data_IF_434173729729
#
_entry.id   IF_434173729729
#
_cell.length_a   1.000
_cell.length_b   1.000
_cell.length_c   1.000
_cell.angle_alpha   90.00
_cell.angle_beta   90.00
_cell.angle_gamma   90.00
#
_symmetry.space_group_name_H-M   'P 1'
#
loop_
_entity.id
_entity.type
_entity.pdbx_description
1 polymer ?
#
# COMPACT_ATOMS: atom_id res chain seq x y z
N UNK A 1 2.73 -4.86 18.82
CA UNK A 1 2.72 -5.27 17.73
C UNK A 1 0.87 -5.07 16.68
N UNK A 2 0.68 -4.63 15.84
CA UNK A 2 -0.23 -4.39 14.98
C UNK A 2 -0.76 -6.16 15.04
N UNK A 3 -2.25 -6.48 15.38
CA UNK A 3 -2.27 -8.02 15.15
C UNK A 3 -2.55 -8.39 13.56
N UNK A 4 -1.66 -8.02 12.85
CA UNK A 4 -2.10 -8.21 11.03
C UNK A 4 -2.41 -9.52 10.58
N UNK A 5 -1.98 -11.16 11.22
CA UNK A 5 -1.78 -12.10 11.06
C UNK A 5 -3.69 -12.03 11.59
N UNK A 6 -4.20 -12.61 10.92
CA UNK A 6 -5.59 -13.47 11.14
C UNK A 6 -5.46 -14.93 11.19
N UNK A 7 -5.28 -15.82 12.60
CA UNK A 7 -5.04 -17.50 12.59
C UNK A 7 -6.41 -17.64 12.31
N UNK A 8 -7.29 -17.26 11.33
CA UNK A 8 -8.61 -17.90 11.54
C UNK A 8 -8.31 -18.17 10.01
N UNK A 9 -9.62 -19.39 9.81
CA UNK A 9 -9.31 -19.80 8.27
C UNK A 9 -9.89 -18.69 7.31
N UNK A 10 -9.26 -18.83 5.96
CA UNK A 10 -9.74 -17.92 5.00
C UNK A 10 -11.13 -17.68 4.87
N UNK A 11 -12.01 -17.04 4.69
CA UNK A 11 -13.46 -17.22 3.66
C UNK A 11 -13.59 -16.23 3.28
N UNK A 12 -13.60 -16.53 1.28
CA UNK A 12 -13.75 -15.40 0.07
C UNK A 12 -15.40 -14.69 0.82
N UNK A 13 -14.99 -13.56 0.61
CA UNK A 13 -16.24 -12.26 0.89
C UNK A 13 -16.21 -12.08 -0.41
N UNK A 14 -17.78 -12.29 -1.17
CA UNK A 14 -17.56 -11.36 -1.99
C UNK A 14 -17.87 -9.96 -2.52
N UNK A 15 -18.03 -9.53 -3.59
CA UNK A 15 -18.43 -7.94 -3.67
C UNK A 15 -20.15 -7.73 -3.46
N UNK A 16 -20.10 -6.97 -3.09
CA UNK A 16 -21.47 -6.33 -3.15
C UNK A 16 -21.98 -5.85 -5.04
N UNK A 17 -22.56 -6.62 -5.95
CA UNK A 17 -23.11 -6.23 -6.77
C UNK A 17 -24.42 -4.97 -6.74
N UNK A 18 -24.95 -5.00 -6.04
CA UNK A 18 -25.45 -3.71 -5.93
C UNK A 18 -25.46 -2.50 -6.16
N UNK A 19 -25.78 -1.69 -6.47
CA UNK A 19 -25.44 0.16 -6.35
C UNK A 19 -25.61 1.11 -5.47
N UNK A 20 -27.18 0.54 -5.07
CA UNK A 20 -28.02 0.86 -3.71
C UNK A 20 -26.87 2.05 -2.65
N UNK A 21 -26.27 0.89 -1.89
CA UNK A 21 -25.80 1.41 -0.46
C UNK A 21 -24.16 2.44 -1.40
N UNK A 22 -23.45 1.95 -2.84
CA UNK A 22 -22.49 2.97 -2.72
C UNK A 22 -23.08 4.15 -3.67
N UNK A 23 -24.29 3.67 -4.18
CA UNK A 23 -25.23 5.31 -4.36
C UNK A 23 -25.37 6.35 -3.79
N UNK A 24 -25.83 5.68 -2.60
CA UNK A 24 -26.23 6.25 -1.03
C UNK A 24 -24.69 7.25 -0.51
N UNK A 25 -24.38 6.34 -0.26
CA UNK A 25 -22.47 6.87 0.17
C UNK A 25 -21.87 7.81 -1.00
N UNK A 26 -22.21 7.66 -2.22
CA UNK A 26 -21.99 9.02 -2.79
C UNK A 26 -22.27 10.03 -2.75
N UNK A 27 -23.47 9.85 -2.88
CA UNK A 27 -24.97 11.04 -2.55
C UNK A 27 -24.65 11.99 -1.68
N UNK A 28 -24.65 11.18 -0.63
CA UNK A 28 -24.29 12.25 1.16
C UNK A 28 -22.82 12.12 1.17
N UNK A 29 -22.27 12.36 0.10
CA UNK A 29 -20.57 12.26 0.60
C UNK A 29 -19.73 11.36 1.98
N UNK A 30 -20.64 10.32 2.30
CA UNK A 30 -19.85 9.44 3.54
C UNK A 30 -19.13 9.37 3.56
N UNK A 31 -18.16 9.02 2.15
CA UNK A 31 -16.69 8.90 2.43
C UNK A 31 -15.63 10.07 2.44
N UNK A 32 -16.06 11.19 1.93
CA UNK A 32 -15.46 12.26 2.14
C UNK A 32 -15.41 13.10 3.31
N UNK A 33 -16.56 12.85 4.19
CA UNK A 33 -16.76 13.21 5.86
C UNK A 33 -15.56 12.12 6.34
N UNK A 34 -15.86 11.41 6.49
CA UNK A 34 -14.84 10.12 7.09
C UNK A 34 -13.24 10.38 6.70
N UNK A 35 -12.78 10.17 5.11
CA UNK A 35 -11.30 10.82 4.83
C UNK A 35 -11.06 12.19 5.93
N UNK A 36 -11.79 13.50 5.81
CA UNK A 36 -11.68 14.66 6.99
C UNK A 36 -11.64 14.06 7.82
N UNK A 37 -12.41 13.48 8.86
CA UNK A 37 -12.50 13.24 10.59
C UNK A 37 -11.69 12.10 10.54
N UNK A 38 -11.38 11.37 9.85
CA UNK A 38 -10.65 9.56 9.83
C UNK A 38 -8.95 9.89 9.75
N UNK A 39 -8.84 10.41 8.43
CA UNK A 39 -8.04 10.75 7.77
C UNK A 39 -6.82 11.91 7.79
N UNK A 40 -7.56 13.09 7.81
CA UNK A 40 -7.51 14.20 7.50
C UNK A 40 -7.18 15.00 6.34
N UNK A 41 -7.79 14.00 5.35
CA UNK A 41 -7.86 14.34 3.81
C UNK A 41 -9.28 15.48 3.71
N UNK A 42 -8.65 16.88 3.94
CA UNK A 42 -9.91 17.68 3.40
C UNK A 42 -10.19 18.33 2.54
N UNK A 43 -9.41 18.24 1.39
CA UNK A 43 -9.71 18.68 0.32
C UNK A 43 -9.14 17.84 -1.29
N UNK A 44 -9.31 17.44 -2.89
CA UNK A 44 -8.72 17.10 -3.40
C UNK A 44 -8.81 17.78 -4.33
N UNK A 45 -7.98 17.01 -5.73
CA UNK A 45 -8.11 17.91 -7.17
C UNK A 45 -8.37 16.40 -8.19
N UNK A 46 -9.03 16.61 -9.36
CA UNK A 46 -9.20 15.53 -9.84
C UNK A 46 -8.57 15.90 -11.57
N UNK A 47 -7.18 15.47 -12.18
CA UNK A 47 -6.86 15.62 -13.33
C UNK A 47 -7.03 14.26 -14.46
N UNK A 48 -7.00 14.96 -15.37
CA UNK A 48 -7.12 13.89 -16.71
C UNK A 48 -8.32 12.96 -16.21
N UNK A 49 -9.47 13.42 -15.76
CA UNK A 49 -10.70 12.42 -15.31
C UNK A 49 -11.40 11.64 -17.20
N UNK A 50 -10.91 13.14 -18.30
CA UNK A 50 -11.79 12.48 -19.75
C UNK A 50 -11.06 11.47 -20.01
N UNK A 51 -9.23 11.19 -19.80
CA UNK A 51 -9.35 9.48 -19.99
C UNK A 51 -10.01 8.47 -19.44
N UNK A 52 -10.22 8.57 -18.00
CA UNK A 52 -11.13 7.10 -17.65
C UNK A 52 -12.31 7.32 -18.45
N UNK A 53 -12.73 8.31 -18.35
CA UNK A 53 -14.30 8.51 -19.02
C UNK A 53 -14.73 8.14 -20.59
N UNK A 54 -13.13 8.19 -21.07
CA UNK A 54 -13.22 7.32 -22.49
C UNK A 54 -13.23 6.09 -22.82
N UNK A 55 -12.30 5.88 -22.03
CA UNK A 55 -12.81 4.20 -21.32
C UNK A 55 -13.68 3.48 -21.52
N UNK A 56 -14.53 4.20 -20.37
CA UNK A 56 -15.95 3.78 -20.01
C UNK A 56 -16.88 4.01 -20.95
N UNK A 57 -17.09 5.10 -21.84
CA UNK A 57 -17.47 4.87 -23.04
C UNK A 57 -17.35 4.16 -24.09
N UNK A 58 -16.13 3.86 -24.33
CA UNK A 58 -15.42 2.52 -25.01
C UNK A 58 -15.99 1.31 -24.75
N UNK A 59 -16.75 1.24 -23.19
CA UNK A 59 -17.05 -0.24 -22.92
C UNK A 59 -16.07 -1.50 -22.52
N UNK A 60 -14.49 -0.79 -22.30
CA UNK A 60 -13.77 -1.81 -22.08
C UNK A 60 -13.50 -2.30 -20.49
N UNK A 61 -12.84 -3.45 -20.74
CA UNK A 61 -12.56 -3.93 -19.27
C UNK A 61 -11.75 -2.73 -18.45
N UNK A 62 -11.51 -2.23 -17.13
CA UNK A 62 -11.08 -1.52 -16.58
C UNK A 62 -10.57 -1.78 -15.54
N UNK A 63 -9.21 -2.26 -15.46
CA UNK A 63 -8.36 -1.80 -14.21
C UNK A 63 -7.45 -0.94 -13.83
N UNK A 64 -7.85 -0.04 -12.50
CA UNK A 64 -7.38 1.40 -11.92
C UNK A 64 -6.19 1.13 -11.39
N UNK A 65 -4.93 1.09 -11.66
CA UNK A 65 -3.41 0.82 -10.86
C UNK A 65 -3.25 2.16 -10.23
N UNK A 66 -3.80 2.54 -8.64
CA UNK A 66 -3.16 3.69 -8.07
C UNK A 66 -1.76 3.14 -7.17
N UNK A 67 -1.03 3.73 -7.04
CA UNK A 67 -0.17 3.42 -5.73
C UNK A 67 -0.69 3.56 -4.83
N UNK A 68 0.10 3.36 -3.52
CA UNK A 68 -0.25 3.20 -2.21
C UNK A 68 -0.26 3.19 -0.82
N UNK A 69 0.17 4.52 -0.66
CA UNK A 69 0.72 5.49 0.34
C UNK A 69 -0.06 5.30 1.89
N UNK A 70 -1.66 6.04 1.26
CA UNK A 70 -2.00 5.88 2.78
C UNK A 70 -3.38 4.88 3.11
N UNK A 71 -3.71 4.88 3.97
CA UNK A 71 -4.85 3.78 4.10
C UNK A 71 -6.38 4.74 3.44
N UNK A 72 -6.54 5.88 3.56
CA UNK A 72 -7.16 7.01 2.59
C UNK A 72 -7.53 6.32 1.20
N UNK A 73 -6.57 6.16 0.43
CA UNK A 73 -6.60 5.76 -1.28
C UNK A 73 -7.14 5.02 -1.94
N UNK A 74 -8.31 4.02 -0.96
CA UNK A 74 -8.95 3.31 -1.75
C UNK A 74 -10.56 4.72 -1.43
N UNK A 75 -10.48 5.02 -0.34
CA UNK A 75 -11.77 5.66 -0.37
C UNK A 75 -11.65 7.26 -1.22
N UNK A 76 -10.26 7.89 -1.05
CA UNK A 76 -9.95 9.01 -1.83
C UNK A 76 -10.62 8.76 -3.52
N UNK A 77 -10.70 7.71 -4.03
CA UNK A 77 -10.80 7.08 -4.95
C UNK A 77 -12.41 7.18 -5.44
N UNK A 78 -13.07 7.63 -4.43
CA UNK A 78 -14.72 7.72 -4.46
C UNK A 78 -14.95 8.93 -5.01
N UNK A 79 -13.91 10.21 -4.55
CA UNK A 79 -13.78 11.22 -5.76
C UNK A 79 -13.51 11.05 -7.04
N UNK A 80 -13.34 10.31 -7.09
CA UNK A 80 -12.80 9.90 -8.48
C UNK A 80 -14.24 9.17 -9.43
N UNK A 81 -14.66 7.84 -8.57
CA UNK A 81 -15.78 7.52 -9.15
C UNK A 81 -17.03 8.20 -8.97
N UNK A 82 -17.35 9.41 -8.50
CA UNK A 82 -18.27 10.18 -8.12
C UNK A 82 -18.20 11.16 -9.31
N UNK A 83 -17.01 11.74 -9.95
CA UNK A 83 -16.88 12.72 -10.97
C UNK A 83 -16.97 11.89 -12.23
N UNK A 84 -17.03 10.68 -12.54
CA UNK A 84 -16.84 10.15 -13.86
C UNK A 84 -18.32 9.31 -13.69
N UNK A 85 -19.42 9.33 -12.24
CA UNK A 85 -20.54 8.93 -12.39
C UNK A 85 -20.74 7.24 -12.39
N UNK A 86 -19.69 6.69 -12.02
CA UNK A 86 -19.21 5.14 -12.43
C UNK A 86 -19.80 4.46 -10.90
N UNK A 87 -19.28 3.17 -10.46
CA UNK A 87 -19.36 2.67 -9.52
C UNK A 87 -18.02 1.84 -9.63
N UNK A 88 -17.71 1.25 -8.62
CA UNK A 88 -16.11 0.79 -8.62
C UNK A 88 -15.81 -0.81 -8.12
N UNK A 89 -15.44 -1.71 -8.40
CA UNK A 89 -15.13 -2.81 -7.53
C UNK A 89 -13.34 -2.49 -6.87
N UNK A 90 -13.16 -2.92 -5.45
CA UNK A 90 -11.91 -3.23 -5.24
C UNK A 90 -11.32 -4.41 -4.46
N UNK A 91 -10.11 -5.01 -4.45
CA UNK A 91 -9.39 -5.79 -4.19
C UNK A 91 -8.59 -5.29 -2.58
N UNK A 92 -9.34 -6.10 -1.52
CA UNK A 92 -9.21 -5.64 -0.03
C UNK A 92 -8.65 -6.86 0.74
N UNK A 93 -7.78 -6.61 1.52
CA UNK A 93 -7.08 -7.77 2.35
C UNK A 93 -8.32 -8.27 3.42
N UNK A 94 -8.41 -9.40 3.40
CA UNK A 94 -9.09 -10.20 4.32
C UNK A 94 -9.14 -9.05 5.63
N UNK A 95 -7.82 -9.39 6.36
CA UNK A 95 -7.96 -8.54 7.42
C UNK A 95 -8.91 -7.20 7.78
N UNK A 96 -8.73 -6.79 6.81
CA UNK A 96 -9.80 -5.22 6.53
C UNK A 96 -11.31 -5.64 7.16
N UNK A 97 -11.64 -6.80 6.68
CA UNK A 97 -13.37 -7.46 7.02
C UNK A 97 -13.16 -8.11 8.23
N UNK A 98 -12.19 -8.30 9.14
CA UNK A 98 -12.55 -8.23 10.52
C UNK A 98 -11.98 -7.41 11.77
N UNK A 99 -12.49 -6.06 11.07
CA UNK A 99 -12.06 -4.85 12.13
C UNK A 99 -13.65 -4.77 12.91
N UNK A 100 -14.57 -5.17 12.76
CA UNK A 100 -16.04 -5.14 13.08
C UNK A 100 -16.69 -5.66 12.14
N UNK A 101 -18.07 -5.81 12.16
CA UNK A 101 -19.54 -6.26 11.30
C UNK A 101 -19.82 -5.38 10.89
N UNK A 102 -20.06 -4.13 10.93
CA UNK A 102 -20.16 -2.59 10.62
C UNK A 102 -19.37 -2.25 9.43
N UNK A 103 -17.75 -2.09 9.95
CA UNK A 103 -16.64 -2.06 9.09
C UNK A 103 -16.91 -2.86 7.74
N UNK A 104 -16.72 -4.38 7.72
CA UNK A 104 -17.24 -5.35 6.85
C UNK A 104 -18.06 -5.06 6.37
N UNK A 105 -19.54 -4.64 6.62
CA UNK A 105 -20.39 -4.42 5.74
C UNK A 105 -20.33 -3.36 4.78
N UNK A 106 -19.68 -1.85 5.48
CA UNK A 106 -19.04 -0.90 4.46
C UNK A 106 -18.77 -1.08 3.86
N UNK A 107 -17.49 -1.86 3.66
CA UNK A 107 -16.27 -2.01 2.48
C UNK A 107 -17.12 -2.81 1.67
N UNK A 108 -17.81 -3.86 1.98
CA UNK A 108 -18.71 -4.61 1.12
C UNK A 108 -19.44 -3.84 0.08
N UNK A 109 -20.45 -3.17 0.25
CA UNK A 109 -21.31 -2.26 0.54
C UNK A 109 -20.62 -1.26 -0.69
N UNK A 110 -19.31 -0.99 -0.97
CA UNK A 110 -18.65 0.15 -1.70
C UNK A 110 -18.47 -0.70 -2.82
N UNK A 111 -18.25 -2.13 -2.66
CA UNK A 111 -17.84 -3.12 -3.85
C UNK A 111 -16.61 -3.78 -3.46
N UNK A 112 -16.31 -3.64 -2.60
CA UNK A 112 -14.94 -4.48 -1.70
C UNK A 112 -15.15 -5.76 -1.73
N UNK A 113 -14.42 -6.68 -2.17
CA UNK A 113 -14.14 -8.27 -1.87
C UNK A 113 -12.75 -8.75 -1.63
N UNK A 114 -12.81 -9.55 -0.70
CA UNK A 114 -11.19 -10.30 0.29
C UNK A 114 -10.23 -10.53 -0.72
N UNK A 115 -9.00 -10.59 -0.70
CA UNK A 115 -7.62 -11.34 -0.80
C UNK A 115 -7.11 -11.97 0.19
N UNK A 116 -6.86 -13.39 0.31
CA UNK A 116 -6.16 -13.55 1.14
C UNK A 116 -4.55 -13.50 0.64
N UNK A 117 -3.52 -12.77 1.48
CA UNK A 117 -2.12 -12.07 0.90
C UNK A 117 -1.31 -13.43 1.18
N UNK A 118 -1.68 -14.14 1.94
CA UNK A 118 -0.75 -15.18 2.96
C UNK A 118 -0.50 -16.50 1.83
N UNK A 119 -1.43 -16.63 0.86
CA UNK A 119 -1.76 -17.79 -0.17
C UNK A 119 -1.85 -17.28 -1.59
N UNK A 120 -2.31 -18.36 -2.50
CA UNK A 120 -2.91 -18.06 -3.22
C UNK A 120 -4.16 -18.39 -3.56
N UNK A 121 -5.07 -17.38 -3.63
CA UNK A 121 -6.26 -16.68 -3.45
C UNK A 121 -7.05 -16.95 -4.99
N UNK A 122 -7.22 -18.46 -4.82
CA UNK A 122 -8.09 -18.52 -6.71
C UNK A 122 -9.33 -18.07 -6.94
N UNK A 123 -10.05 -17.75 -5.90
CA UNK A 123 -11.26 -17.20 -5.74
C UNK A 123 -11.40 -15.68 -5.78
N UNK A 124 -10.62 -15.38 -5.34
CA UNK A 124 -10.17 -13.49 -5.18
C UNK A 124 -9.99 -13.29 -6.85
N UNK A 125 -8.44 -13.86 -6.80
CA UNK A 125 -8.61 -13.67 -8.62
C UNK A 125 -9.14 -13.95 -9.53
N UNK A 126 -10.19 -15.04 -9.76
CA UNK A 126 -11.14 -15.28 -10.72
C UNK A 126 -12.27 -14.60 -10.57
N UNK A 127 -12.51 -14.09 -9.16
CA UNK A 127 -13.66 -12.83 -9.13
C UNK A 127 -13.04 -11.43 -9.76
N UNK A 128 -11.85 -11.01 -9.71
CA UNK A 128 -11.31 -10.05 -10.41
C UNK A 128 -11.02 -10.45 -12.09
N UNK A 129 -11.00 -11.20 -12.44
CA UNK A 129 -10.83 -11.59 -13.95
C UNK A 129 -12.23 -11.30 -14.60
N UNK A 130 -13.39 -12.03 -13.69
CA UNK A 130 -14.68 -11.89 -14.12
C UNK A 130 -15.23 -10.12 -14.14
N UNK A 131 -14.88 -9.62 -13.21
CA UNK A 131 -15.02 -8.43 -13.34
C UNK A 131 -14.32 -7.52 -13.96
N UNK A 132 -13.46 -7.10 -14.79
CA UNK A 132 -12.43 -7.42 -15.75
C UNK A 132 -13.50 -7.87 -17.17
N UNK A 133 -13.48 -9.01 -17.20
CA UNK A 133 -13.94 -9.63 -18.06
C UNK A 133 -15.59 -9.52 -18.54
N UNK A 134 -16.31 -9.35 -17.74
CA UNK A 134 -17.93 -8.70 -17.29
C UNK A 134 -17.49 -7.07 -17.94
N UNK A 135 -17.04 -6.10 -17.65
CA UNK A 135 -16.47 -4.99 -18.01
C UNK A 135 -17.86 -4.29 -17.38
N UNK A 136 -18.76 -4.49 -15.98
CA UNK A 136 -19.86 -3.52 -15.79
C UNK A 136 -19.46 -2.25 -14.82
N UNK A 137 -18.24 -2.59 -14.48
CA UNK A 137 -17.45 -1.54 -13.42
C UNK A 137 -15.69 -1.69 -13.37
N UNK A 138 -15.16 -0.74 -13.12
CA UNK A 138 -14.24 -0.23 -13.20
C UNK A 138 -13.30 -1.48 -11.91
N UNK A 139 -12.32 -1.90 -12.00
CA UNK A 139 -11.62 -2.50 -10.68
C UNK A 139 -10.66 -1.80 -9.93
N UNK A 140 -10.82 -1.12 -8.84
CA UNK A 140 -9.54 -1.18 -8.48
C UNK A 140 -8.11 -2.35 -7.92
N UNK A 141 -6.93 -2.36 -7.93
CA UNK A 141 -6.13 -2.90 -7.40
C UNK A 141 -4.84 -2.23 -7.68
N UNK A 142 -4.53 -2.34 -6.31
CA UNK A 142 -3.26 -1.65 -5.71
C UNK A 142 -1.94 -2.93 -6.27
N UNK A 143 -1.09 -2.20 -7.26
CA UNK A 143 -0.51 -3.17 -7.65
C UNK A 143 0.71 -3.22 -6.94
N UNK A 144 0.98 -2.36 -5.62
CA UNK A 144 2.72 -2.67 -4.91
C UNK A 144 2.00 -3.65 -3.52
N UNK A 145 0.80 -3.86 -3.46
CA UNK A 145 0.06 -4.99 -2.37
C UNK A 145 0.48 -5.02 -1.17
N UNK A 146 1.04 -3.48 -0.49
CA UNK A 146 1.18 -3.12 0.87
C UNK A 146 1.28 -1.94 0.59
N UNK A 147 0.97 -0.89 2.17
CA UNK A 147 1.29 0.23 2.23
C UNK A 147 2.49 1.25 2.78
N UNK A 148 2.86 1.56 1.90
CA UNK A 148 4.60 2.02 2.11
C UNK A 148 4.72 3.17 2.53
N UNK A 149 3.62 4.58 3.06
CA UNK A 149 3.71 5.88 3.52
C UNK A 149 4.79 6.88 3.04
N UNK A 150 5.07 6.19 1.59
CA UNK A 150 5.96 7.18 0.79
C UNK A 150 5.17 7.48 -0.55
N UNK A 151 5.22 8.95 -0.60
CA UNK A 151 4.07 9.36 -1.62
C UNK A 151 5.01 9.70 -3.04
N UNK A 152 5.82 9.66 -2.85
CA UNK A 152 6.75 10.11 -4.13
C UNK A 152 7.58 8.98 -4.62
N UNK A 153 7.71 7.91 -3.69
CA UNK A 153 8.25 6.33 -4.06
C UNK A 153 7.57 5.33 -4.27
N UNK A 154 7.25 4.84 -5.26
CA UNK A 154 6.88 3.70 -5.65
C UNK A 154 7.87 2.36 -5.26
N UNK A 155 6.62 1.41 -4.68
CA UNK A 155 7.75 0.03 -3.92
C UNK A 155 7.39 -0.83 -5.27
N UNK A 156 7.81 -2.13 -5.33
CA UNK A 156 8.11 -3.09 -5.94
C UNK A 156 6.63 -3.41 -6.29
N UNK A 157 5.81 -3.62 -7.93
CA UNK A 157 5.12 -4.01 -8.22
C UNK A 157 4.60 -5.17 -8.37
N UNK A 158 3.41 -5.87 -8.01
CA UNK A 158 3.31 -7.10 -8.15
C UNK A 158 2.63 -8.00 -9.25
N UNK A 159 3.56 -8.89 -10.04
CA UNK A 159 3.38 -9.82 -11.04
C UNK A 159 1.62 -9.95 -10.81
N UNK A 160 0.91 -10.20 -10.20
CA UNK A 160 -0.27 -10.62 -10.14
C UNK A 160 -1.11 -9.93 -11.21
N UNK A 161 -0.96 -8.74 -11.16
CA UNK A 161 -2.14 -7.85 -11.71
C UNK A 161 -1.52 -8.15 -13.50
N UNK A 162 -0.62 -7.92 -13.47
CA UNK A 162 -0.41 -8.68 -15.40
C UNK A 162 -1.57 -10.13 -15.51
N UNK A 163 -1.01 -10.70 -14.83
CA UNK A 163 -1.59 -11.91 -14.76
C UNK A 163 -3.33 -11.77 -14.47
N UNK A 164 -4.11 -11.26 -13.76
CA UNK A 164 -5.56 -10.94 -14.45
C UNK A 164 -5.81 -10.00 -15.16
N UNK A 165 -4.88 -9.18 -15.31
CA UNK A 165 -5.53 -8.52 -16.77
C UNK A 165 -5.11 -8.81 -17.95
N UNK A 166 -4.35 -9.52 -18.12
CA UNK A 166 -3.99 -10.39 -19.66
C UNK A 166 -5.17 -11.75 -19.64
N UNK A 167 -5.84 -11.99 -18.45
CA UNK A 167 -6.63 -12.92 -18.75
C UNK A 167 -8.29 -12.76 -18.81
N UNK A 168 -8.30 -11.58 -18.44
CA UNK A 168 -9.44 -10.88 -18.64
C UNK A 168 -9.48 -10.55 -20.17
N UNK A 169 -8.41 -9.90 -20.93
CA UNK A 169 -7.96 -9.27 -21.99
C UNK A 169 -8.10 -10.48 -23.27
N UNK A 170 -7.96 -11.44 -23.10
CA UNK A 170 -7.68 -12.94 -23.90
C UNK A 170 -9.47 -13.47 -23.73
N UNK A 171 -9.96 -13.22 -22.89
CA UNK A 171 -11.59 -13.66 -22.41
C UNK A 171 -12.22 -12.86 -23.17
N UNK A 172 -12.16 -11.32 -23.10
CA UNK A 172 -12.86 -10.29 -24.02
C UNK A 172 -12.89 -10.14 -25.63
N UNK A 173 -11.46 -10.62 -26.08
CA UNK A 173 -10.55 -10.87 -27.22
C UNK A 173 -11.50 -11.75 -27.97
N UNK A 174 -12.28 -12.49 -27.38
CA UNK A 174 -13.11 -13.61 -28.35
C UNK A 174 -14.52 -13.75 -28.05
N UNK A 175 -15.32 -12.64 -27.00
CA UNK A 175 -16.50 -12.37 -27.02
C UNK A 175 -17.06 -11.71 -27.57
N UNK A 176 -18.71 -11.79 -28.02
CA UNK A 176 -19.21 -11.17 -29.07
C UNK A 176 -20.35 -10.13 -27.72
N UNK A 177 -19.77 -8.94 -28.31
CA UNK A 177 -18.72 -8.15 -29.52
C UNK A 177 -17.52 -8.21 -28.83
N UNK A 178 -16.46 -8.13 -29.46
CA UNK A 178 -15.50 -8.83 -29.05
C UNK A 178 -14.75 -7.17 -28.06
N UNK A 179 -14.05 -7.03 -26.87
CA UNK A 179 -13.74 -6.05 -26.29
C UNK A 179 -12.26 -6.05 -25.86
N UNK A 180 -11.83 -4.66 -25.32
CA UNK A 180 -10.20 -4.89 -24.65
C UNK A 180 -10.92 -4.46 -23.16
N UNK A 181 -9.21 -4.55 -22.34
CA UNK A 181 -9.15 -4.88 -21.22
C UNK A 181 -8.18 -3.69 -21.45
N UNK A 182 -8.26 -2.63 -20.35
CA UNK A 182 -7.57 -1.22 -20.62
C UNK A 182 -6.73 -1.21 -19.03
N UNK A 183 -5.23 -0.84 -18.53
CA UNK A 183 -5.10 -0.32 -17.38
C UNK A 183 -4.62 0.99 -17.41
N UNK A 184 -5.44 2.07 -16.07
CA UNK A 184 -4.78 3.03 -16.34
C UNK A 184 -4.23 2.93 -14.83
N UNK A 185 -2.84 3.73 -15.32
CA UNK A 185 -2.03 4.02 -13.67
C UNK A 185 -2.84 5.34 -13.10
N UNK A 186 -2.91 5.40 -11.98
CA UNK A 186 -3.45 6.91 -11.25
C UNK A 186 -2.80 7.11 -10.26
N UNK A 187 -2.11 7.92 -10.46
CA UNK A 187 -0.97 8.37 -8.93
C UNK A 187 -1.82 9.62 -8.21
N UNK A 188 -1.99 8.97 -7.14
CA UNK A 188 -2.17 9.75 -5.59
C UNK A 188 -0.91 10.64 -4.78
N UNK A 189 -0.81 11.55 -5.16
CA UNK A 189 -0.13 12.60 -4.09
C UNK A 189 -1.08 13.31 -3.45
N UNK A 190 -0.27 13.24 -1.70
CA UNK A 190 -0.82 13.75 -0.59
C UNK A 190 0.07 15.35 -0.57
N UNK A 191 -0.67 16.08 -0.45
CA UNK A 191 0.11 17.31 -0.04
C UNK A 191 -0.71 18.28 1.07
N UNK A 192 0.35 18.16 2.16
CA UNK A 192 0.19 19.09 3.39
C UNK A 192 0.26 20.45 3.68
N UNK A 193 -1.17 21.02 3.80
CA UNK A 193 -0.63 22.32 3.47
C UNK A 193 -0.92 23.39 4.76
N UNK A 194 -0.72 22.48 5.97
CA UNK A 194 -0.53 23.14 7.46
C UNK A 194 0.88 23.62 7.39
N UNK A 195 0.87 23.81 8.96
CA UNK A 195 2.07 23.87 9.67
C UNK A 195 3.16 22.69 9.90
N UNK A 196 3.95 22.29 9.31
CA UNK A 196 4.88 21.20 10.10
C UNK A 196 5.58 21.24 11.17
N UNK A 197 5.86 22.33 11.54
CA UNK A 197 6.19 22.31 13.20
C UNK A 197 5.20 21.83 13.96
N UNK A 198 4.25 22.25 14.21
CA UNK A 198 2.88 22.54 15.21
C UNK A 198 2.31 21.12 14.63
N UNK A 199 2.37 20.33 13.79
CA UNK A 199 2.18 19.02 13.32
C UNK A 199 3.19 17.88 13.83
N UNK A 200 4.39 18.29 13.79
CA UNK A 200 5.30 17.53 14.09
C UNK A 200 5.88 17.25 15.67
N UNK A 201 5.66 18.48 16.70
CA UNK A 201 5.99 19.10 17.85
C UNK A 201 5.18 17.69 18.90
N UNK A 202 4.39 18.16 19.04
CA UNK A 202 3.51 16.97 19.89
C UNK A 202 4.21 15.55 19.43
N UNK A 203 4.17 14.96 18.19
CA UNK A 203 4.64 13.67 18.14
C UNK A 203 6.27 13.55 18.17
N UNK A 204 7.24 14.52 18.08
CA UNK A 204 8.43 14.26 18.57
C UNK A 204 8.52 14.33 19.81
N UNK A 205 7.96 15.51 20.34
CA UNK A 205 7.98 15.28 21.99
C UNK A 205 7.80 14.03 22.74
N UNK A 206 6.49 13.57 22.32
CA UNK A 206 6.24 12.23 22.81
C UNK A 206 7.02 10.97 22.62
N UNK A 207 8.06 10.64 21.55
CA UNK A 207 8.42 9.63 21.31
C UNK A 207 10.21 10.59 21.62
N UNK A 208 10.47 11.40 21.61
CA UNK A 208 11.82 12.31 22.75
C UNK A 208 11.53 11.46 24.55
N UNK A 209 10.48 11.93 24.45
CA UNK A 209 9.76 11.63 26.36
C UNK A 209 10.14 9.84 26.35
N UNK A 210 9.56 9.39 25.19
CA UNK A 210 10.29 7.83 25.59
C UNK A 210 10.97 7.33 25.13
N UNK A 211 11.67 7.94 23.89
CA UNK A 211 13.41 7.75 24.56
C UNK A 211 14.11 7.95 25.58
N UNK A 212 13.92 8.47 26.87
CA UNK A 212 14.37 9.28 27.98
C UNK A 212 14.68 10.38 27.82
N UNK A 213 14.47 11.46 26.80
CA UNK A 213 15.27 12.80 26.30
C UNK A 213 14.04 13.73 26.93
N UNK A 214 14.92 14.70 27.22
CA UNK A 214 14.36 16.06 27.28
C UNK A 214 13.73 15.94 25.44
N UNK A 215 12.70 17.15 25.76
CA UNK A 215 11.88 17.51 24.72
C UNK A 215 13.30 18.54 23.63
N UNK A 216 13.57 18.30 22.63
CA UNK A 216 14.71 18.71 21.81
C UNK A 216 14.35 20.20 20.78
N UNK A 217 13.50 20.82 21.27
CA UNK A 217 12.83 22.26 20.68
C UNK A 217 13.77 23.05 20.38
N UNK A 218 15.34 22.77 20.81
CA UNK A 218 16.65 23.75 20.39
C UNK A 218 16.51 23.30 18.73
N UNK A 219 16.52 22.52 18.21
CA UNK A 219 16.91 21.65 16.94
C UNK A 219 15.76 22.32 16.15
N UNK A 220 16.40 22.40 14.53
CA UNK A 220 15.04 22.36 13.44
C UNK A 220 14.13 21.27 13.71
N UNK A 221 12.98 21.00 13.23
CA UNK A 221 12.15 20.17 13.22
C UNK A 221 12.79 18.85 12.09
N UNK A 222 13.48 19.23 10.76
CA UNK A 222 14.22 18.41 10.17
C UNK A 222 15.32 17.86 11.31
N UNK A 223 15.93 18.26 11.92
CA UNK A 223 16.47 17.88 12.38
C UNK A 223 16.65 16.96 13.90
N UNK A 224 15.52 17.03 14.23
CA UNK A 224 14.72 16.44 15.38
C UNK A 224 13.95 15.29 14.40
N UNK A 225 13.59 15.06 13.75
CA UNK A 225 13.15 13.87 12.75
C UNK A 225 13.95 12.81 12.61
N UNK A 226 15.19 13.71 11.79
CA UNK A 226 17.02 13.08 11.70
C UNK A 226 17.31 12.44 12.78
N UNK A 227 17.21 13.28 13.98
CA UNK A 227 18.17 12.56 15.28
C UNK A 227 17.22 11.45 16.11
N UNK A 228 15.90 11.89 16.10
CA UNK A 228 14.91 10.38 16.34
C UNK A 228 15.19 9.61 15.67
N UNK A 229 14.79 9.31 14.38
CA UNK A 229 15.32 8.17 13.76
C UNK A 229 16.41 7.30 13.44
N UNK A 230 17.69 8.09 13.86
CA UNK A 230 18.75 7.54 14.14
C UNK A 230 18.82 6.84 15.43
N UNK A 231 18.40 7.58 16.39
CA UNK A 231 18.04 6.14 17.43
C UNK A 231 17.39 5.57 17.94
N UNK A 232 15.96 5.37 16.79
CA UNK A 232 14.92 4.44 17.10
C UNK A 232 16.17 2.92 16.22
N UNK A 233 16.71 3.65 14.95
CA UNK A 233 17.55 2.62 14.72
C UNK A 233 18.69 1.43 15.12
N UNK A 234 19.42 2.71 15.80
CA UNK A 234 20.65 2.28 16.33
C UNK A 234 19.69 1.82 17.99
N UNK A 235 18.64 1.89 18.84
CA UNK A 235 17.75 0.72 19.26
C UNK A 235 17.91 -0.62 18.85
N UNK A 236 17.22 -0.65 17.47
CA UNK A 236 17.10 -2.09 16.36
C UNK A 236 18.62 -2.52 16.39
N UNK A 237 19.47 -1.73 16.12
CA UNK A 237 21.47 -2.83 15.61
C UNK A 237 21.14 -2.74 17.26
N UNK A 238 21.11 -2.57 18.20
CA UNK A 238 21.53 -2.48 19.58
C UNK A 238 20.96 -4.44 19.62
N UNK A 239 19.05 -4.22 19.51
CA UNK A 239 18.59 -5.56 19.69
C UNK A 239 18.72 -6.86 18.99
N UNK A 240 19.62 -6.42 17.63
CA UNK A 240 19.57 -7.64 17.00
C UNK A 240 21.23 -7.83 16.37
N UNK A 241 21.98 -6.80 17.00
CA UNK A 241 23.49 -7.29 16.91
C UNK A 241 24.27 -6.71 18.13
N UNK A 242 23.76 -6.60 19.34
CA UNK A 242 24.49 -5.62 20.65
C UNK A 242 25.62 -4.49 20.58
N UNK A 243 25.54 -4.21 19.01
CA UNK A 243 26.49 -2.87 18.80
C UNK A 243 25.26 -1.85 17.72
N UNK A 244 25.86 -0.90 17.89
CA UNK A 244 25.48 0.48 16.69
C UNK A 244 26.67 0.47 15.40
N UNK A 245 25.93 0.91 14.41
CA UNK A 245 26.50 1.25 13.23
C UNK A 245 26.59 2.79 12.94
N UNK A 246 28.13 3.26 12.46
CA UNK A 246 28.23 4.55 11.92
C UNK A 246 28.18 4.58 10.37
N UNK A 247 27.92 3.33 10.04
CA UNK A 247 27.89 3.45 8.20
C UNK A 247 26.50 4.09 7.44
N UNK A 248 26.15 5.15 5.97
CA UNK A 248 25.44 5.56 5.67
C UNK A 248 24.15 4.46 5.83
N UNK A 249 23.08 5.13 6.04
CA UNK A 249 21.75 5.30 6.46
C UNK A 249 21.23 3.94 5.37
N UNK A 250 21.53 3.79 4.44
CA UNK A 250 21.37 2.61 3.19
C UNK A 250 22.44 1.34 3.72
N UNK A 251 23.53 1.31 3.76
CA UNK A 251 23.93 0.11 4.65
C UNK A 251 23.96 -0.37 6.27
N UNK A 252 23.65 0.32 6.49
CA UNK A 252 22.76 0.03 8.22
C UNK A 252 21.45 -0.76 7.90
N UNK A 253 20.10 -0.13 7.41
CA UNK A 253 19.04 -0.85 7.06
C UNK A 253 18.99 -2.08 6.17
N UNK A 254 19.96 -1.87 5.17
CA UNK A 254 20.41 -3.21 4.11
C UNK A 254 20.54 -4.64 5.45
N UNK A 255 21.60 -4.07 6.35
CA UNK A 255 22.37 -4.75 7.11
C UNK A 255 20.98 -5.31 8.35
N UNK A 256 20.30 -4.56 8.47
CA UNK A 256 18.86 -4.97 9.65
C UNK A 256 18.23 -5.78 9.26
N UNK A 257 17.81 -5.64 7.86
CA UNK A 257 16.85 -6.27 6.65
C UNK A 257 17.48 -7.77 6.54
N UNK A 258 18.98 -7.81 6.39
CA UNK A 258 19.02 -9.13 6.01
C UNK A 258 19.55 -10.38 7.34
N UNK A 259 19.62 -9.53 8.66
CA UNK A 259 19.96 -10.05 9.60
C UNK A 259 18.69 -10.32 9.91
N UNK A 260 17.87 -9.99 9.89
CA UNK A 260 16.44 -10.60 10.17
C UNK A 260 15.65 -11.53 9.41
N UNK A 261 15.92 -11.50 8.05
CA UNK A 261 15.33 -12.17 7.08
C UNK A 261 16.26 -13.73 6.96
N UNK A 262 17.29 -13.49 6.68
CA UNK A 262 18.24 -14.52 6.27
C UNK A 262 18.56 -15.58 6.87
N UNK A 263 17.76 -15.89 8.80
CA UNK A 263 18.40 -17.05 9.13
C UNK A 263 16.71 -18.07 8.61
N UNK A 264 15.44 -17.19 8.99
CA UNK A 264 14.50 -17.77 8.14
C UNK A 264 14.27 -18.15 6.78
N UNK A 265 15.14 -17.51 5.64
CA UNK A 265 15.49 -17.74 4.34
C UNK A 265 16.36 -19.05 3.99
N UNK A 266 17.25 -19.24 5.48
CA UNK A 266 18.32 -20.90 5.24
C UNK A 266 16.93 -21.44 5.94
N UNK A 267 16.41 -21.54 6.63
CA UNK A 267 15.78 -22.75 7.08
C UNK A 267 14.50 -22.86 6.25
N UNK A 268 14.00 -21.85 6.00
CA UNK A 268 12.60 -22.53 4.97
C UNK A 268 12.85 -22.65 3.55
N UNK A 269 13.61 -22.12 3.06
CA UNK A 269 14.10 -22.35 1.40
C UNK A 269 15.65 -23.00 1.77
N UNK A 270 16.55 -23.30 2.52
CA UNK A 270 18.14 -24.07 1.94
C UNK A 270 18.83 -22.97 1.71
N UNK A 271 18.47 -21.71 1.80
CA UNK A 271 19.29 -20.50 0.99
C UNK A 271 18.60 -19.26 1.48
N UNK A 272 19.37 -18.35 1.91
CA UNK A 272 19.25 -17.00 1.56
C UNK A 272 18.91 -16.31 0.71
N UNK A 273 17.94 -15.24 0.42
CA UNK A 273 17.37 -14.56 -0.96
C UNK A 273 17.97 -13.48 -0.94
N UNK A 274 17.91 -12.80 -2.15
CA UNK A 274 18.27 -11.67 -2.39
C UNK A 274 17.13 -10.96 -3.31
N UNK A 275 17.78 -9.48 -3.15
CA UNK A 275 16.47 -8.55 -4.22
C UNK A 275 15.53 -7.65 -2.76
N UNK A 276 14.61 -7.31 -3.63
CA UNK A 276 14.09 -6.41 -2.89
C UNK A 276 12.57 -7.30 -1.55
N UNK A 277 12.48 -5.98 -0.72
CA UNK A 277 12.29 -7.09 0.61
C UNK A 277 10.58 -7.30 0.88
N UNK A 278 10.02 -7.04 0.22
CA UNK A 278 8.33 -7.23 0.17
C UNK A 278 8.31 -8.93 -0.80
N UNK A 279 8.49 -9.07 -1.67
CA UNK A 279 8.62 -10.42 -2.42
C UNK A 279 9.44 -11.44 -1.00
N UNK A 280 10.85 -10.92 -0.40
CA UNK A 280 11.37 -12.23 0.32
C UNK A 280 10.33 -12.64 1.96
N UNK A 281 9.65 -11.37 1.95
CA UNK A 281 8.91 -11.54 3.31
C UNK A 281 7.48 -12.08 2.76
N UNK A 282 7.04 -11.88 1.44
CA UNK A 282 6.35 -12.66 0.94
C UNK A 282 6.05 -14.11 0.78
N UNK A 283 7.43 -14.63 0.50
CA UNK A 283 7.95 -15.84 0.53
C UNK A 283 7.56 -16.77 1.54
N UNK A 284 8.35 -15.94 3.09
CA UNK A 284 8.35 -16.52 4.20
C UNK A 284 6.97 -16.58 4.59
N UNK A 285 6.60 -15.75 4.77
CA UNK A 285 5.10 -15.46 4.72
C UNK A 285 3.97 -17.33 4.92
N UNK A 286 4.26 -17.22 2.92
CA UNK A 286 3.63 -18.72 2.37
C UNK A 286 3.82 -19.96 2.85
N UNK A 287 5.30 -20.48 3.47
CA UNK A 287 5.61 -21.02 4.28
C UNK A 287 5.90 -21.69 6.04
N UNK A 288 5.62 -20.02 6.04
CA UNK A 288 5.18 -20.34 8.09
C UNK A 288 3.61 -19.88 8.29
N UNK A 289 3.30 -19.77 7.69
CA UNK A 289 1.51 -19.40 8.01
C UNK A 289 0.81 -20.11 8.13
N UNK A 290 0.64 -21.38 6.90
CA UNK A 290 -0.12 -22.16 6.56
C UNK A 290 -0.49 -23.26 7.58
N UNK A 291 0.34 -23.44 7.78
CA UNK A 291 0.32 -24.71 9.63
C UNK A 291 -0.17 -24.03 10.68
N UNK A 292 0.25 -22.64 10.60
CA UNK A 292 -0.52 -22.16 12.06
C UNK A 292 -1.96 -21.93 11.98
N UNK A 293 -2.39 -21.61 10.48
CA UNK A 293 -3.94 -21.14 10.62
C UNK A 293 -4.65 -22.57 10.31
N UNK A 294 -3.91 -23.53 10.12
CA UNK A 294 -4.76 -24.55 10.01
C UNK A 294 -4.71 -25.55 11.41
N UNK A 295 -3.86 -24.84 12.55
CA UNK A 295 -3.79 -25.54 13.63
C UNK A 295 -3.38 -26.92 13.72
N UNK A 296 -2.43 -26.96 12.65
CA UNK A 296 -1.52 -28.41 12.61
C UNK A 296 -0.26 -28.60 13.34
N UNK A 297 0.21 -27.37 14.47
CA UNK A 297 1.39 -27.47 15.20
C UNK A 297 1.09 -27.11 16.65
N UNK A 298 2.07 -27.72 17.21
CA UNK A 298 2.22 -27.55 18.40
C UNK A 298 2.10 -26.29 18.83
N UNK A 299 1.96 -25.50 20.67
CA UNK A 299 2.18 -24.02 20.87
C UNK A 299 3.45 -23.87 21.21
N UNK A 300 4.40 -24.40 20.50
CA UNK A 300 5.48 -24.33 21.23
C UNK A 300 5.99 -23.91 19.91
N UNK A 301 6.00 -24.76 19.00
CA UNK A 301 6.12 -24.67 17.50
C UNK A 301 5.43 -23.24 17.17
N UNK A 302 4.26 -22.73 17.24
CA UNK A 302 3.30 -21.96 17.14
C UNK A 302 4.16 -20.18 17.51
N UNK A 303 4.77 -20.48 19.07
CA UNK A 303 4.97 -19.30 19.40
C UNK A 303 6.34 -18.79 18.87
N UNK A 304 7.29 -20.17 18.46
CA UNK A 304 8.50 -20.13 17.67
C UNK A 304 8.14 -19.29 16.51
N UNK A 305 7.32 -19.94 15.51
CA UNK A 305 7.05 -18.72 14.30
C UNK A 305 6.31 -17.91 14.24
N UNK A 306 5.65 -17.01 15.76
CA UNK A 306 5.12 -16.03 16.05
C UNK A 306 6.27 -14.72 16.17
N UNK A 307 7.79 -15.18 16.75
CA UNK A 307 8.92 -14.81 16.41
C UNK A 307 9.60 -14.75 15.01
N UNK A 308 9.45 -15.49 14.36
CA UNK A 308 10.04 -15.33 12.70
C UNK A 308 8.94 -14.03 12.50
N UNK A 309 7.61 -14.63 12.42
CA UNK A 309 7.16 -13.05 12.00
C UNK A 309 7.03 -12.15 11.96
N UNK A 310 7.57 -11.80 13.31
CA UNK A 310 7.91 -10.61 14.05
C UNK A 310 8.67 -9.73 13.36
N UNK A 311 10.00 -10.80 13.14
CA UNK A 311 11.01 -10.18 12.04
C UNK A 311 11.11 -9.75 10.94
N UNK A 312 9.89 -10.49 10.11
CA UNK A 312 9.90 -10.52 9.19
C UNK A 312 8.72 -9.04 8.74
N UNK A 313 8.07 -9.16 9.77
CA UNK A 313 6.93 -7.65 10.13
C UNK A 313 8.51 -6.30 10.17
N UNK A 314 9.12 -6.66 11.00
CA UNK A 314 10.34 -5.44 11.39
C UNK A 314 10.60 -5.15 10.08
N UNK A 315 11.79 -6.43 9.30
CA UNK A 315 12.07 -6.18 7.96
C UNK A 315 11.22 -5.42 6.78
N UNK A 316 10.05 -5.81 6.99
CA UNK A 316 9.03 -5.10 5.76
C UNK A 316 9.23 -3.44 6.51
N UNK A 317 8.34 -3.26 7.76
CA UNK A 317 8.55 -1.71 8.21
C UNK A 317 10.13 -1.21 8.11
N UNK A 318 11.03 -1.79 8.00
CA UNK A 318 12.60 -0.85 7.87
C UNK A 318 12.63 -0.50 6.05
N UNK A 319 12.40 -1.91 5.41
CA UNK A 319 12.19 -1.26 3.92
C UNK A 319 11.34 -0.07 3.33
N UNK A 320 10.70 0.32 4.31
CA UNK A 320 9.27 1.62 4.10
C UNK A 320 10.36 2.45 4.75
N UNK A 321 11.66 2.83 4.79
CA UNK A 321 12.58 4.13 4.96
C UNK A 321 13.41 4.19 3.91
N UNK A 322 12.58 4.48 2.72
CA UNK A 322 14.03 4.63 1.19
C UNK A 322 15.33 5.40 2.17
N UNK A 323 16.60 5.54 2.18
CA UNK A 323 17.66 5.89 2.77
C UNK A 323 17.63 7.56 1.97
N UNK A 324 17.53 7.43 0.59
CA UNK A 324 17.23 9.34 0.14
C UNK A 324 16.22 9.77 0.01
N UNK A 325 15.09 9.30 0.59
CA UNK A 325 13.79 10.13 0.80
C UNK A 325 13.48 11.49 1.25
N UNK A 326 14.68 11.57 2.39
CA UNK A 326 14.13 12.83 2.87
C UNK A 326 15.57 13.56 2.26
N UNK A 327 16.55 12.66 2.27
CA UNK A 327 18.18 13.67 1.69
C UNK A 327 17.94 13.98 0.41
N UNK A 328 17.21 13.01 -0.55
CA UNK A 328 17.32 14.00 -1.72
C UNK A 328 16.61 15.07 -2.39
N UNK A 329 15.11 15.27 -1.26
CA UNK A 329 14.79 16.53 -1.19
C UNK A 329 13.80 16.75 -0.12
N UNK A 330 13.68 16.92 0.69
CA UNK A 330 13.22 17.49 2.21
C UNK A 330 11.62 18.09 1.95
N UNK A 331 10.75 17.78 1.55
CA UNK A 331 9.42 18.81 2.09
C UNK A 331 8.93 18.26 3.40
N UNK A 332 7.61 19.33 3.12
CA UNK A 332 6.69 18.96 4.36
C UNK A 332 5.98 17.75 4.10
N UNK A 333 5.69 17.31 3.26
CA UNK A 333 4.89 16.27 2.85
C UNK A 333 5.81 15.26 3.35
N UNK A 334 6.74 14.85 3.30
CA UNK A 334 7.97 13.54 3.25
C UNK A 334 8.05 13.78 4.83
N UNK A 335 8.60 14.50 5.05
CA UNK A 335 8.91 15.12 6.65
C UNK A 335 7.74 14.39 7.84
N UNK A 336 6.50 14.99 7.08
CA UNK A 336 5.22 14.47 7.83
C UNK A 336 5.28 12.67 7.35
N UNK A 337 5.20 12.27 6.66
CA UNK A 337 4.98 10.61 5.94
C UNK A 337 5.80 10.17 7.19
N UNK A 338 7.17 10.90 7.42
CA UNK A 338 8.05 9.83 8.38
C UNK A 338 8.17 10.15 9.80
N UNK A 339 7.54 11.48 10.12
CA UNK A 339 6.95 11.24 11.76
C UNK A 339 5.70 10.44 11.72
N UNK A 340 4.92 10.32 11.05
CA UNK A 340 3.52 10.05 11.03
C UNK A 340 3.68 8.33 11.01
N UNK A 341 5.25 8.16 10.42
CA UNK A 341 5.58 6.38 10.55
C UNK A 341 6.42 6.11 11.42
N UNK A 342 7.12 6.84 12.60
CA UNK A 342 7.64 6.84 13.55
C UNK A 342 6.79 6.80 14.60
N UNK A 343 5.59 7.29 14.47
CA UNK A 343 4.47 7.28 15.16
C UNK A 343 3.63 5.90 15.45
N UNK A 344 3.29 5.66 14.35
CA UNK A 344 2.86 4.35 13.77
C UNK A 344 4.05 3.20 14.12
N UNK A 345 5.04 2.97 13.79
CA UNK A 345 5.91 1.86 14.05
C UNK A 345 6.17 1.87 15.82
N UNK A 346 5.84 3.08 16.99
CA UNK A 346 6.01 2.96 18.05
C UNK A 346 4.47 2.68 18.99
N UNK A 347 3.46 3.38 18.34
CA UNK A 347 2.64 3.74 18.55
C UNK A 347 1.08 2.61 18.40
N UNK A 348 1.25 1.98 17.31
CA UNK A 348 0.51 1.25 16.50
C UNK A 348 -0.45 1.57 15.37
N UNK A 349 -0.61 3.07 15.41
CA UNK A 349 -1.27 4.23 14.64
C UNK A 349 -1.07 5.13 14.80
N UNK A 350 -0.94 6.14 13.39
CA UNK A 350 -0.35 7.67 13.64
C UNK A 350 -1.64 8.51 14.13
N UNK A 351 -1.51 9.91 14.86
CA UNK A 351 -2.66 10.79 14.69
C UNK A 351 -3.12 11.28 13.81
N UNK A 352 -4.03 11.84 13.71
CA UNK A 352 -4.43 12.54 12.24
C UNK A 352 -4.04 13.92 12.46
N UNK A 353 -3.52 14.80 11.72
CA UNK A 353 -3.17 15.77 11.24
C UNK A 353 -3.61 16.98 10.78
N UNK A 354 -4.88 16.35 9.95
CA UNK A 354 -5.04 17.06 8.99
C UNK A 354 -4.70 17.80 7.92
N UNK A 355 -5.39 18.69 7.52
CA UNK A 355 -4.69 19.65 5.76
C UNK A 355 -4.38 18.85 4.82
N UNK A 356 -4.71 17.86 4.81
CA UNK A 356 -4.20 17.05 3.80
C UNK A 356 -4.45 17.24 2.88
N UNK A 357 -4.33 17.54 1.45
CA UNK A 357 -5.30 17.71 0.02
C UNK A 357 -4.63 16.83 -1.06
N UNK A 358 -5.23 15.87 -1.48
CA UNK A 358 -5.18 14.72 -2.59
C UNK A 358 -5.31 15.12 -4.14
N UNK A 359 -4.20 15.14 -4.66
CA UNK A 359 -4.54 14.98 -6.62
C UNK A 359 -4.36 13.73 -6.56
N UNK A 360 -5.48 13.13 -7.35
CA UNK A 360 -5.39 12.12 -8.25
C UNK A 360 -5.51 12.52 -9.66
N UNK A 361 -4.62 12.21 -10.21
CA UNK A 361 -4.16 11.83 -11.43
C UNK A 361 -4.41 10.72 -12.25
N UNK A 362 -5.23 10.72 -13.25
CA UNK A 362 -5.43 9.60 -14.12
C UNK A 362 -4.60 9.38 -15.43
N UNK A 363 -3.60 8.69 -15.30
CA UNK A 363 -3.01 8.46 -16.58
C UNK A 363 -3.13 7.77 -17.85
N UNK A 364 -2.63 7.97 -18.56
CA UNK A 364 -2.82 7.06 -20.20
C UNK A 364 -3.74 5.81 -20.37
N UNK A 365 -4.23 5.60 -21.12
CA UNK A 365 -4.87 3.47 -20.68
C UNK A 365 -3.30 3.10 -21.17
N UNK A 366 -3.02 2.03 -20.86
CA UNK A 366 -2.20 0.76 -21.06
C UNK A 366 -3.32 -0.58 -21.74
N UNK A 367 -3.37 -0.27 -23.41
CA UNK A 367 -3.91 -1.63 -23.55
C UNK A 367 -3.37 -2.64 -23.33
N UNK A 368 -3.86 -3.97 -22.72
CA UNK A 368 -3.51 -5.09 -22.00
C UNK A 368 -4.03 -6.05 -23.22
N UNK A 369 -2.20 -6.49 -23.32
CA UNK A 369 -1.96 -7.45 -24.53
C UNK A 369 -2.38 -8.90 -24.19
N UNK A 370 -3.33 -9.53 -25.27
CA UNK A 370 -3.77 -10.88 -24.79
C UNK A 370 -2.92 -12.10 -24.48
N UNK A 371 -1.17 -11.65 -25.30
CA UNK A 371 -0.34 -12.62 -25.07
C UNK A 371 0.40 -11.96 -24.04
N UNK A 372 1.79 -13.28 -23.17
CA UNK A 372 2.64 -12.71 -22.79
C UNK A 372 3.70 -13.15 -23.79
N UNK A 373 4.75 -12.20 -23.69
CA UNK A 373 6.05 -12.43 -23.78
C UNK A 373 7.12 -13.37 -22.52
N UNK A 374 7.41 -14.52 -22.80
CA UNK A 374 7.86 -15.58 -22.17
C UNK A 374 9.54 -15.18 -22.25
N UNK A 375 9.99 -15.04 -20.86
CA UNK A 375 11.40 -15.08 -20.80
C UNK A 375 12.00 -13.29 -20.02
N UNK A 376 11.01 -12.45 -20.51
CA UNK A 376 11.31 -11.25 -20.23
C UNK A 376 10.91 -10.82 -18.56
N UNK A 377 12.13 -10.87 -17.96
CA UNK A 377 11.76 -10.09 -16.56
C UNK A 377 12.43 -8.51 -16.57
N UNK A 378 11.66 -7.93 -15.74
CA UNK A 378 10.34 -7.37 -15.52
C UNK A 378 9.14 -7.72 -16.53
N UNK A 379 8.18 -8.03 -16.44
CA UNK A 379 7.17 -8.32 -16.94
C UNK A 379 6.83 -6.73 -17.94
N UNK A 380 7.21 -6.84 -19.20
CA UNK A 380 6.74 -5.60 -20.26
C UNK A 380 5.87 -4.82 -19.96
N UNK A 381 4.47 -5.52 -19.86
CA UNK A 381 3.54 -4.85 -18.98
C UNK A 381 3.65 -3.91 -17.70
N UNK A 382 4.54 -4.61 -16.88
CA UNK A 382 4.37 -4.00 -15.34
C UNK A 382 5.66 -3.21 -15.54
N UNK A 383 6.24 -3.67 -16.45
CA UNK A 383 7.65 -2.25 -16.23
C UNK A 383 6.49 -0.64 -17.20
N UNK A 384 5.88 -1.30 -17.95
CA UNK A 384 5.65 0.27 -18.55
C UNK A 384 4.91 0.72 -17.02
N UNK A 385 3.79 0.04 -16.69
CA UNK A 385 2.83 0.54 -15.45
C UNK A 385 3.84 1.08 -14.00
N UNK A 386 5.12 0.73 -14.40
CA UNK A 386 5.94 1.13 -13.20
C UNK A 386 6.61 2.07 -13.21
N UNK A 387 6.71 2.40 -14.43
CA UNK A 387 7.59 3.89 -15.19
C UNK A 387 6.71 4.75 -15.66
N UNK A 388 5.47 4.69 -16.34
CA UNK A 388 4.33 5.78 -16.30
C UNK A 388 3.83 6.32 -14.57
N UNK A 389 3.91 5.42 -13.74
CA UNK A 389 3.22 5.54 -12.56
C UNK A 389 4.14 6.34 -11.74
N UNK A 390 5.48 5.94 -12.12
CA UNK A 390 6.28 6.53 -11.00
C UNK A 390 6.82 7.93 -11.56
N UNK A 391 6.69 7.97 -13.13
CA UNK A 391 6.89 9.52 -13.91
C UNK A 391 6.02 10.45 -13.65
N UNK A 392 4.76 9.66 -13.05
CA UNK A 392 3.55 10.93 -12.53
C UNK A 392 4.06 10.90 -11.06
N UNK A 393 4.33 10.71 -10.78
CA UNK A 393 4.65 11.26 -9.16
C UNK A 393 5.58 11.52 -9.45
N UNK A 394 6.62 11.66 -9.71
CA UNK A 394 7.76 12.19 -9.71
C UNK A 394 7.36 13.85 -10.40
N UNK A 395 6.60 13.85 -11.54
CA UNK A 395 6.05 15.12 -11.24
C UNK A 395 5.15 15.84 -10.67
N UNK A 396 4.49 15.09 -10.07
CA UNK A 396 3.10 16.02 -8.74
C UNK A 396 4.57 16.14 -7.71
N UNK A 397 5.85 15.49 -7.12
CA UNK A 397 6.52 15.77 -5.98
C UNK A 397 7.15 16.63 -6.83
N UNK A 398 7.14 17.51 -7.76
CA UNK A 398 7.37 18.98 -7.96
C UNK A 398 6.51 20.35 -7.17
N UNK A 399 5.21 19.40 -6.96
CA UNK A 399 4.44 20.37 -6.63
C UNK A 399 4.32 20.77 -4.85
N UNK A 400 5.23 20.06 -4.19
CA UNK A 400 5.50 19.99 -2.31
C UNK A 400 5.85 20.92 -2.16
N UNK A 401 5.74 21.67 -1.05
CA UNK A 401 6.90 22.56 -0.64
C UNK A 401 8.03 21.82 0.21
N UNK A 402 9.26 22.21 -0.50
CA UNK A 402 10.41 22.28 0.25
C UNK A 402 10.46 23.15 1.46
N UNK A 403 11.26 22.90 2.87
CA UNK A 403 11.99 23.10 3.96
C UNK A 403 13.05 23.45 3.90
#
# INVERSE_FOLDING_TARGET
MQNIIIEKPYQFLPPYRGTFWSSLIKRFNLHAIWLKRCQGVESYELRHVDRLRASLEAGHGILLAPNHCRYADPLALGWLAKEVRCHVYAMASWHLFHQGRFFAWAIRSMGAFSVYREGVDRQAIQTAIEILTSAERPLILFPEGALTRTNDHLHALLDGVAFIARTAAKRRAVASPPGKVVIHPVALKYLFRGNLDEAADGVLTDIEKRLSWRPQRHLSTPDRIAKVGYALLALKEMEYFDRTFADPLAQRLERLIDRLLGPWEEEWFGKVQSGRVVPRVKALRMKILPDMVAGRIDEAERQRRWHQLEDIYLAQQISCYPPDYLASRPTVDRLLETIERYEEDLMGKPRVHGHLHVVIDVGEAIEVPTTRERGRKPDPLMATLEERLQGMLDALAGESKEV
#
